data_IF_213070758555
#
_entry.id   IF_213070758555
#
_cell.length_a   1.000
_cell.length_b   1.000
_cell.length_c   1.000
_cell.angle_alpha   90.00
_cell.angle_beta   90.00
_cell.angle_gamma   90.00
#
_symmetry.space_group_name_H-M   'P 1'
#
loop_
_entity.id
_entity.type
_entity.pdbx_description
1 polymer ?
#
# COMPACT_ATOMS: atom_id res chain seq x y z
N UNK A 1 6.78 -8.77 -30.62
CA UNK A 1 5.98 -8.10 -29.67
C UNK A 1 6.31 -6.47 -30.49
N UNK A 2 5.57 -6.17 -30.28
CA UNK A 2 5.29 -4.94 -30.38
C UNK A 2 5.46 -3.33 -29.25
N UNK A 3 6.28 -3.10 -29.47
CA UNK A 3 7.09 -2.09 -28.43
C UNK A 3 5.99 -0.67 -28.48
N UNK A 4 5.63 0.23 -27.52
CA UNK A 4 4.76 1.10 -27.66
C UNK A 4 5.28 1.73 -26.46
N UNK A 5 5.90 2.93 -26.63
CA UNK A 5 6.90 3.94 -26.12
C UNK A 5 5.41 5.21 -25.56
N UNK A 6 5.00 5.20 -24.19
CA UNK A 6 4.62 6.26 -23.93
C UNK A 6 5.63 7.90 -23.48
N UNK A 7 6.36 7.62 -23.13
CA UNK A 7 7.14 8.78 -23.46
C UNK A 7 7.74 9.20 -24.34
N UNK A 8 7.45 8.92 -25.87
CA UNK A 8 7.66 9.49 -27.27
C UNK A 8 6.12 9.11 -28.12
N UNK A 9 5.33 8.72 -27.63
CA UNK A 9 3.89 8.82 -28.53
C UNK A 9 3.70 10.00 -27.92
N UNK A 10 4.18 11.43 -28.34
CA UNK A 10 3.03 12.47 -28.26
C UNK A 10 1.94 11.96 -28.60
N UNK A 11 0.66 11.78 -27.58
CA UNK A 11 -0.37 11.71 -27.64
C UNK A 11 -1.23 13.33 -28.22
N UNK A 12 -1.98 13.00 -29.10
CA UNK A 12 -2.38 14.28 -29.43
C UNK A 12 -3.49 14.97 -27.96
N UNK A 13 -3.28 16.12 -28.46
CA UNK A 13 -4.21 17.03 -26.90
C UNK A 13 -5.23 16.20 -26.87
N UNK A 14 -5.55 15.54 -25.85
CA UNK A 14 -7.07 14.55 -25.91
C UNK A 14 -7.50 14.95 -24.12
N UNK A 15 -8.64 15.59 -24.05
CA UNK A 15 -9.51 16.15 -22.97
C UNK A 15 -9.67 15.06 -22.58
N UNK A 16 -9.06 15.04 -20.89
CA UNK A 16 -9.65 13.59 -20.17
C UNK A 16 -10.80 13.93 -19.38
N UNK A 17 -11.92 12.48 -19.55
CA UNK A 17 -13.00 12.76 -18.78
C UNK A 17 -12.82 13.21 -17.53
N UNK A 18 -13.59 14.03 -16.74
CA UNK A 18 -13.51 14.19 -14.88
C UNK A 18 -13.02 13.43 -13.87
N UNK A 19 -14.20 12.33 -14.52
CA UNK A 19 -13.38 10.90 -13.45
C UNK A 19 -12.09 10.79 -13.52
N UNK A 20 -11.18 10.62 -15.25
CA UNK A 20 -9.81 10.15 -15.13
C UNK A 20 -9.05 12.28 -14.54
N UNK A 21 -9.43 12.74 -14.89
CA UNK A 21 -8.77 13.99 -14.19
C UNK A 21 -9.04 14.35 -12.30
N UNK A 22 -9.62 13.63 -12.07
CA UNK A 22 -9.97 13.00 -10.37
C UNK A 22 -8.87 11.85 -10.41
N UNK A 23 -8.91 10.95 -10.88
CA UNK A 23 -8.13 9.91 -10.80
C UNK A 23 -6.28 10.24 -10.90
N UNK A 24 -6.29 11.04 -11.83
CA UNK A 24 -4.80 11.63 -11.73
C UNK A 24 -4.24 12.67 -10.98
N UNK A 25 -5.48 13.13 -10.24
CA UNK A 25 -4.81 14.22 -8.95
C UNK A 25 -5.25 13.12 -7.50
N UNK A 26 -5.36 11.84 -7.35
CA UNK A 26 -5.12 11.18 -6.86
C UNK A 26 -4.06 10.60 -6.45
N UNK A 27 -3.41 10.12 -8.12
CA UNK A 27 -2.14 9.39 -8.07
C UNK A 27 -1.15 10.16 -7.90
N UNK A 28 -1.52 11.40 -8.07
CA UNK A 28 -0.27 12.71 -7.97
C UNK A 28 0.09 12.99 -6.11
N UNK A 29 -0.99 13.16 -5.54
CA UNK A 29 -1.58 12.93 -4.00
C UNK A 29 -0.43 11.80 -3.59
N UNK A 30 -1.19 10.52 -3.95
CA UNK A 30 -0.37 9.57 -3.63
C UNK A 30 1.42 9.40 -3.69
N UNK A 31 1.81 9.87 -5.23
CA UNK A 31 3.42 10.22 -5.30
C UNK A 31 3.98 11.06 -4.82
N UNK A 32 3.41 12.09 -4.59
CA UNK A 32 3.67 13.29 -3.53
C UNK A 32 4.26 13.11 -2.12
N UNK A 33 2.75 12.61 -1.49
CA UNK A 33 3.14 11.49 -0.22
C UNK A 33 4.35 10.62 -0.26
N UNK A 34 4.52 9.66 -0.97
CA UNK A 34 5.43 8.73 -1.19
C UNK A 34 6.89 9.45 -1.31
N UNK A 35 6.55 10.41 -2.20
CA UNK A 35 8.59 10.79 -2.19
C UNK A 35 8.75 11.77 -1.43
N UNK A 36 7.60 12.65 -0.41
CA UNK A 36 8.38 13.45 0.51
C UNK A 36 7.86 12.77 2.25
N UNK A 37 7.51 11.81 1.55
CA UNK A 37 7.02 11.03 3.46
C UNK A 37 6.44 11.32 4.35
N UNK A 38 5.53 12.69 3.81
CA UNK A 38 4.46 12.84 4.56
C UNK A 38 3.22 13.18 4.15
N UNK A 39 1.96 13.01 5.14
CA UNK A 39 1.00 12.96 4.69
C UNK A 39 0.15 13.85 4.38
N UNK A 40 0.80 15.01 4.73
CA UNK A 40 -0.11 16.61 4.04
C UNK A 40 1.22 16.88 3.10
N UNK A 41 0.20 17.09 1.70
CA UNK A 41 0.77 17.99 0.32
C UNK A 41 0.24 19.25 0.27
N UNK A 42 1.66 19.90 -0.12
CA UNK A 42 1.31 21.38 -0.63
C UNK A 42 1.41 21.35 -1.99
N UNK A 43 -0.24 21.34 -2.56
CA UNK A 43 -0.22 21.29 -4.40
C UNK A 43 0.13 22.70 -4.68
N UNK A 44 0.45 23.66 -4.45
CA UNK A 44 1.73 24.08 -5.13
C UNK A 44 2.83 24.07 -4.97
N UNK A 45 3.39 22.80 -4.56
CA UNK A 45 4.95 22.58 -4.53
C UNK A 45 5.31 22.17 -5.71
N UNK A 46 6.47 22.62 -5.79
CA UNK A 46 7.46 21.84 -7.59
C UNK A 46 6.90 20.16 -7.80
N UNK A 47 7.59 19.19 -6.44
CA UNK A 47 7.23 18.06 -6.90
C UNK A 47 5.78 17.93 -7.04
N UNK A 48 4.61 18.41 -6.34
CA UNK A 48 3.03 17.92 -6.69
C UNK A 48 2.84 18.23 -7.91
N UNK A 49 3.17 19.66 -8.75
CA UNK A 49 3.03 20.14 -9.99
C UNK A 49 3.71 19.09 -11.15
N UNK A 50 5.54 18.51 -10.97
CA UNK A 50 5.58 18.12 -11.64
C UNK A 50 5.08 16.39 -11.89
N UNK A 51 4.47 15.80 -10.52
CA UNK A 51 3.92 14.67 -10.22
C UNK A 51 2.26 14.56 -11.48
N UNK A 52 1.45 15.59 -10.96
CA UNK A 52 0.39 15.91 -11.68
C UNK A 52 0.35 16.14 -13.10
N UNK A 53 1.33 16.76 -13.99
CA UNK A 53 1.99 17.17 -15.04
C UNK A 53 2.15 15.84 -15.52
N UNK A 54 2.99 15.04 -15.32
CA UNK A 54 3.49 13.71 -16.00
C UNK A 54 2.09 12.54 -15.62
N UNK A 55 1.46 12.48 -15.14
CA UNK A 55 0.86 11.66 -14.65
C UNK A 55 -0.99 12.34 -15.26
N UNK A 56 -1.08 13.13 -16.07
CA UNK A 56 -1.97 13.89 -17.28
C UNK A 56 -1.08 13.57 -18.08
N UNK A 57 -0.09 13.86 -18.66
CA UNK A 57 0.66 13.26 -19.85
C UNK A 57 0.36 11.70 -20.36
N UNK A 58 0.38 10.93 -19.21
CA UNK A 58 0.36 9.62 -19.55
C UNK A 58 -0.80 8.99 -19.29
N UNK A 59 -2.14 9.44 -18.69
CA UNK A 59 -3.46 9.51 -18.85
C UNK A 59 -3.70 9.64 -20.17
N UNK A 60 -3.91 10.77 -20.52
CA UNK A 60 -3.52 11.21 -22.34
C UNK A 60 -3.21 10.36 -23.51
N UNK A 61 -1.94 9.91 -23.17
CA UNK A 61 -1.50 8.96 -24.13
C UNK A 61 -2.48 7.30 -23.94
N UNK A 62 -2.42 6.48 -22.36
CA UNK A 62 -2.86 5.96 -22.08
C UNK A 62 -4.68 5.57 -22.45
N UNK A 63 -5.23 6.88 -23.19
CA UNK A 63 -6.43 6.86 -23.07
C UNK A 63 -6.65 6.63 -24.43
N UNK A 64 -5.93 7.32 -25.56
CA UNK A 64 -5.99 7.73 -26.62
C UNK A 64 -5.65 6.12 -27.15
N UNK A 65 -4.61 5.69 -26.21
CA UNK A 65 -3.99 3.96 -27.30
C UNK A 65 -4.67 3.14 -26.87
N UNK A 66 -5.74 2.77 -25.49
CA UNK A 66 -6.00 1.71 -24.92
C UNK A 66 -7.43 2.20 -25.83
N UNK A 67 -8.43 3.58 -26.13
CA UNK A 67 -9.44 3.06 -27.26
C UNK A 67 -9.07 2.56 -29.06
N UNK A 68 -8.08 2.63 -29.27
CA UNK A 68 -7.37 2.24 -30.61
C UNK A 68 -6.93 0.27 -30.33
N UNK A 69 -6.49 0.35 -29.66
CA UNK A 69 -6.05 -0.96 -29.67
C UNK A 69 -6.28 -2.01 -28.71
N UNK A 70 -7.56 -1.33 -27.80
CA UNK A 70 -8.78 -2.58 -27.03
C UNK A 70 -7.86 -3.89 -26.97
N UNK A 71 -7.40 -3.75 -26.09
CA UNK A 71 -6.80 -4.81 -25.83
C UNK A 71 -7.95 -6.02 -24.80
N UNK A 72 -8.14 -7.19 -24.47
CA UNK A 72 -8.76 -8.64 -23.87
C UNK A 72 -8.31 -7.53 -22.56
N UNK A 73 -6.90 -7.34 -21.93
CA UNK A 73 -6.55 -7.80 -20.76
C UNK A 73 -5.29 -6.27 -20.63
N UNK A 74 -5.12 -5.80 -19.66
CA UNK A 74 -4.23 -4.96 -19.26
C UNK A 74 -3.50 -5.43 -18.02
N UNK A 75 -2.18 -6.01 -18.17
CA UNK A 75 -1.09 -6.09 -17.01
C UNK A 75 -0.53 -5.20 -16.58
N UNK A 76 -0.50 -4.58 -15.25
CA UNK A 76 -0.01 -3.89 -14.70
C UNK A 76 1.01 -3.93 -13.38
N UNK A 77 2.33 -3.59 -13.39
CA UNK A 77 2.76 -3.62 -12.15
C UNK A 77 2.51 -2.87 -11.25
N UNK A 78 2.19 -3.20 -9.52
CA UNK A 78 1.63 -2.43 -9.01
C UNK A 78 -0.06 -1.80 -8.95
N UNK A 79 0.06 -0.64 -9.73
CA UNK A 79 -1.74 -0.27 -10.29
C UNK A 79 -1.97 0.94 -9.25
N UNK A 80 -1.16 1.20 -8.22
CA UNK A 80 -1.25 2.04 -6.90
C UNK A 80 -0.88 3.54 -7.59
N UNK A 81 0.64 3.83 -7.64
CA UNK A 81 0.72 4.71 -7.63
C UNK A 81 1.37 5.21 -9.27
N UNK A 82 2.27 6.78 -9.13
CA UNK A 82 3.06 6.99 -10.56
C UNK A 82 2.26 6.36 -11.83
N UNK A 83 3.34 6.41 -13.03
CA UNK A 83 1.95 6.40 -14.34
C UNK A 83 1.28 5.10 -14.69
N UNK A 84 2.33 3.83 -13.45
CA UNK A 84 1.31 2.91 -13.09
C UNK A 84 0.26 2.72 -12.57
N UNK A 85 -0.15 3.48 -12.12
CA UNK A 85 -1.10 4.18 -11.47
C UNK A 85 -2.43 4.76 -12.15
N UNK A 86 -1.95 5.67 -12.75
CA UNK A 86 -2.31 6.11 -13.98
C UNK A 86 -3.33 5.51 -15.06
N UNK A 87 -2.11 4.85 -15.56
CA UNK A 87 -2.28 3.47 -16.36
C UNK A 87 -3.74 2.60 -16.14
N UNK A 88 -3.61 1.69 -15.13
CA UNK A 88 -4.12 0.98 -14.16
C UNK A 88 -5.81 1.62 -14.61
N UNK A 89 -5.95 3.12 -13.72
CA UNK A 89 -6.91 4.04 -13.87
C UNK A 89 -8.02 4.22 -15.22
N UNK A 90 -6.93 4.45 -16.38
CA UNK A 90 -7.57 4.52 -17.23
C UNK A 90 -8.13 3.57 -17.92
N UNK A 91 -6.84 2.00 -17.90
CA UNK A 91 -7.82 0.54 -18.19
C UNK A 91 -9.03 0.54 -17.52
N UNK A 92 -9.25 0.77 -16.75
CA UNK A 92 -10.80 0.35 -15.71
C UNK A 92 -11.70 1.55 -15.81
N UNK A 93 -11.70 2.48 -16.13
CA UNK A 93 -12.71 3.79 -16.66
C UNK A 93 -12.86 2.80 -18.24
N UNK A 94 -11.87 2.32 -19.01
CA UNK A 94 -12.67 1.89 -20.28
C UNK A 94 -12.97 0.57 -19.73
N UNK A 95 -13.79 0.10 -18.90
CA UNK A 95 -14.10 -1.20 -18.60
C UNK A 95 -13.36 -2.34 -18.92
N UNK A 96 -11.81 -2.16 -19.21
CA UNK A 96 -10.94 -3.11 -19.81
C UNK A 96 -10.91 -4.27 -18.37
N UNK A 97 -10.21 -5.25 -18.83
CA UNK A 97 -10.07 -6.07 -17.29
C UNK A 97 -8.96 -6.04 -16.89
N UNK A 98 -8.26 -5.77 -15.87
CA UNK A 98 -6.50 -5.44 -15.58
C UNK A 98 -6.40 -6.66 -14.65
N UNK A 99 -5.25 -6.87 -14.69
CA UNK A 99 -4.34 -7.56 -13.81
C UNK A 99 -3.02 -6.78 -12.99
N UNK A 100 -2.99 -6.52 -11.74
CA UNK A 100 -2.32 -6.11 -10.90
C UNK A 100 -1.01 -7.07 -10.60
N UNK A 101 0.40 -7.00 -10.07
CA UNK A 101 1.20 -7.36 -9.77
C UNK A 101 1.69 -6.96 -8.88
N UNK A 102 2.63 -7.79 -7.79
CA UNK A 102 3.57 -7.17 -6.72
C UNK A 102 4.82 -8.20 -6.35
N UNK A 103 5.79 -8.12 -6.16
CA UNK A 103 6.94 -9.08 -5.62
C UNK A 103 6.79 -9.30 -4.30
N UNK A 104 6.52 -10.36 -4.03
CA UNK A 104 6.53 -11.09 -2.22
C UNK A 104 7.70 -11.01 -1.76
N UNK A 105 8.28 -10.51 -0.73
CA UNK A 105 8.94 -10.60 0.43
C UNK A 105 9.74 -12.40 0.01
N UNK A 106 8.35 -13.37 0.08
CA UNK A 106 9.22 -14.76 -0.23
C UNK A 106 9.28 -14.89 -2.30
N UNK A 107 10.61 -15.06 -1.93
CA UNK A 107 11.36 -15.59 -3.37
C UNK A 107 10.13 -16.46 -4.27
N UNK A 108 10.37 -16.18 -5.26
CA UNK A 108 9.75 -16.93 -6.57
C UNK A 108 8.01 -17.18 -6.22
N UNK A 109 7.64 -15.51 -5.38
CA UNK A 109 6.35 -15.54 -5.49
C UNK A 109 6.19 -14.22 -5.88
N UNK A 110 4.26 -13.82 -6.64
CA UNK A 110 3.75 -12.80 -7.09
C UNK A 110 2.46 -12.97 -5.95
N UNK A 111 2.55 -11.72 -5.84
CA UNK A 111 0.60 -11.17 -5.64
C UNK A 111 0.23 -10.76 -6.94
N UNK A 112 -1.10 -11.11 -6.94
CA UNK A 112 -2.15 -10.61 -8.06
C UNK A 112 -3.25 -9.99 -7.17
N UNK A 113 -3.58 -9.32 -8.07
CA UNK A 113 -5.10 -8.71 -8.07
C UNK A 113 -6.15 -8.73 -9.67
N UNK A 114 -6.88 -8.84 -9.69
CA UNK A 114 -7.62 -9.13 -10.67
C UNK A 114 -9.09 -7.46 -10.70
N UNK A 115 -8.79 -6.46 -11.28
CA UNK A 115 -9.68 -5.30 -11.51
C UNK A 115 -9.53 -4.71 -9.93
N UNK A 116 -8.46 -4.46 -9.53
CA UNK A 116 -8.04 -4.08 -8.14
C UNK A 116 -6.82 -3.62 -8.11
N UNK A 117 -6.02 -2.74 -7.57
CA UNK A 117 -5.15 -2.29 -6.97
C UNK A 117 -4.34 -3.92 -6.04
N UNK A 118 -2.84 -4.41 -6.47
CA UNK A 118 -2.45 -5.24 -5.98
C UNK A 118 -2.02 -5.04 -4.37
N UNK A 119 -1.39 -4.03 -4.23
CA UNK A 119 -1.50 -3.12 -2.90
C UNK A 119 -1.81 -3.17 -2.13
N UNK A 120 -3.32 -2.90 -2.31
CA UNK A 120 -4.42 -2.69 -0.86
C UNK A 120 -4.60 -4.61 -0.48
N UNK A 121 -4.09 -5.48 -1.26
CA UNK A 121 -4.10 -6.38 -0.49
C UNK A 121 -5.70 -7.14 0.43
N UNK A 122 -6.53 -6.89 -0.69
CA UNK A 122 -7.53 -6.98 -0.16
C UNK A 122 -8.08 -8.57 -0.57
N UNK A 123 -8.54 -9.38 0.45
CA UNK A 123 -8.49 -10.94 0.47
C UNK A 123 -9.95 -10.62 1.05
N UNK A 124 -10.79 -9.86 1.07
CA UNK A 124 -12.43 -10.37 1.38
C UNK A 124 -12.74 -11.63 0.78
N UNK A 125 -12.81 -10.94 -0.41
CA UNK A 125 -13.43 -12.22 -1.54
C UNK A 125 -12.84 -13.70 -1.39
N UNK A 126 -11.31 -13.45 -1.01
CA UNK A 126 -10.89 -14.98 -0.46
C UNK A 126 -11.40 -15.42 0.81
N UNK A 127 -11.38 -14.76 1.91
CA UNK A 127 -11.85 -15.17 2.91
C UNK A 127 -13.48 -15.30 3.01
N UNK A 128 -14.22 -14.61 2.06
CA UNK A 128 -15.94 -14.75 2.10
C UNK A 128 -15.76 -16.67 1.44
N UNK A 129 -14.80 -16.51 0.58
CA UNK A 129 -14.70 -17.93 0.18
C UNK A 129 -14.62 -19.18 0.94
N UNK A 130 -13.56 -18.77 1.42
CA UNK A 130 -12.84 -19.79 2.25
C UNK A 130 -13.04 -19.92 3.90
N UNK A 131 -13.68 -19.32 4.49
CA UNK A 131 -13.68 -19.03 5.92
C UNK A 131 -14.83 -20.49 6.44
N UNK A 132 -15.49 -21.04 5.99
CA UNK A 132 -15.99 -22.22 5.34
C UNK A 132 -15.05 -23.72 6.11
N UNK A 133 -13.61 -23.31 4.84
CA UNK A 133 -13.36 -24.69 5.04
C UNK A 133 -12.07 -24.42 5.54
N UNK A 134 -11.73 -25.26 7.19
CA UNK A 134 -10.94 -24.98 7.90
C UNK A 134 -9.24 -25.83 7.03
N UNK A 135 -8.22 -25.42 7.81
CA UNK A 135 -7.07 -25.65 7.27
C UNK A 135 -6.45 -26.94 7.36
N UNK A 136 -6.20 -27.76 6.51
CA UNK A 136 -6.08 -29.76 6.52
C UNK A 136 -4.50 -29.29 7.87
N UNK A 137 -4.25 -30.60 8.47
CA UNK A 137 -3.03 -30.34 9.16
C UNK A 137 -2.21 -30.03 8.58
N UNK A 138 -2.02 -30.87 7.72
CA UNK A 138 -0.53 -30.01 7.21
C UNK A 138 -0.49 -28.28 6.76
N UNK A 139 -1.55 -27.89 6.75
CA UNK A 139 -1.53 -26.64 6.54
C UNK A 139 -1.39 -25.80 7.69
N UNK A 140 -2.28 -25.97 8.76
CA UNK A 140 -1.90 -25.68 9.95
C UNK A 140 -0.64 -25.77 10.52
N UNK A 141 0.00 -26.71 10.38
CA UNK A 141 1.89 -26.95 10.24
C UNK A 141 2.85 -26.29 10.21
N UNK A 142 2.29 -26.20 8.31
CA UNK A 142 2.75 -25.06 7.67
C UNK A 142 2.52 -23.30 8.64
N UNK A 143 1.46 -22.87 8.56
CA UNK A 143 1.07 -21.61 9.11
C UNK A 143 1.73 -22.01 10.50
N UNK A 144 1.55 -22.70 11.47
CA UNK A 144 2.85 -22.90 13.04
C UNK A 144 3.99 -22.75 12.72
N UNK A 145 4.48 -23.35 11.98
CA UNK A 145 6.23 -22.54 11.85
C UNK A 145 6.48 -21.58 10.90
N UNK A 146 5.46 -21.02 10.68
CA UNK A 146 5.72 -19.75 9.88
C UNK A 146 5.65 -19.39 11.00
N UNK A 147 4.75 -18.88 12.02
CA UNK A 147 4.67 -18.05 13.15
C UNK A 147 5.64 -18.43 14.37
N UNK A 148 6.40 -20.28 14.08
CA UNK A 148 7.18 -20.00 15.30
C UNK A 148 8.78 -19.49 14.42
N UNK A 149 9.11 -19.84 13.40
CA UNK A 149 10.38 -18.58 12.68
C UNK A 149 10.35 -17.25 12.97
N UNK A 150 9.13 -16.52 13.16
CA UNK A 150 8.70 -15.18 13.38
C UNK A 150 9.20 -14.89 14.45
N UNK A 151 8.52 -15.30 15.89
CA UNK A 151 8.98 -15.01 17.14
C UNK A 151 10.10 -15.31 17.78
N UNK A 152 11.09 -16.46 16.74
CA UNK A 152 12.30 -16.80 17.23
C UNK A 152 13.37 -15.80 16.18
N UNK A 153 12.82 -14.78 15.40
CA UNK A 153 13.63 -14.07 14.66
C UNK A 153 14.61 -14.41 13.79
N UNK A 154 13.78 -15.87 13.11
CA UNK A 154 14.51 -16.92 12.36
C UNK A 154 14.06 -16.80 10.73
N UNK A 155 14.99 -16.58 9.98
CA UNK A 155 14.33 -16.77 8.40
C UNK A 155 13.20 -18.41 8.39
N UNK A 156 12.36 -18.04 7.29
CA UNK A 156 11.53 -19.09 7.04
C UNK A 156 11.04 -19.70 5.58
N UNK A 157 11.25 -20.77 5.25
CA UNK A 157 11.39 -20.96 3.44
C UNK A 157 12.72 -20.39 2.83
N UNK A 158 11.45 -20.05 1.93
CA UNK A 158 12.45 -18.94 1.00
C UNK A 158 12.32 -17.53 0.91
N UNK A 159 11.71 -17.35 1.93
CA UNK A 159 11.81 -15.57 2.23
C UNK A 159 13.05 -14.94 1.92
N UNK A 160 13.08 -13.44 2.19
CA UNK A 160 14.66 -12.72 1.42
C UNK A 160 14.88 -11.97 2.89
N UNK A 161 13.72 -11.69 4.03
CA UNK A 161 14.26 -11.20 5.24
C UNK A 161 13.85 -12.18 6.04
N UNK A 162 14.16 -11.55 7.34
CA UNK A 162 13.27 -11.83 8.77
C UNK A 162 12.45 -11.05 8.51
N UNK A 163 11.32 -11.52 9.33
CA UNK A 163 9.64 -10.79 9.65
C UNK A 163 10.27 -9.51 10.97
N UNK A 164 11.18 -10.57 12.27
CA UNK A 164 11.41 -9.76 13.35
C UNK A 164 13.03 -10.31 12.93
N UNK A 165 13.57 -9.08 13.37
CA UNK A 165 15.54 -8.98 13.38
C UNK A 165 15.77 -9.74 15.16
N UNK A 166 14.61 -9.71 16.08
CA UNK A 166 15.32 -10.38 17.47
C UNK A 166 14.08 -11.15 17.91
N UNK A 167 14.29 -12.18 18.52
CA UNK A 167 13.22 -13.11 19.22
C UNK A 167 12.28 -12.06 20.39
N UNK A 168 11.27 -12.98 20.25
CA UNK A 168 10.28 -12.52 21.26
C UNK A 168 10.96 -12.24 22.60
N UNK A 169 10.91 -11.30 23.01
CA UNK A 169 11.08 -11.13 25.01
C UNK A 169 9.95 -11.43 25.57
N UNK A 170 10.50 -11.63 27.09
CA UNK A 170 9.14 -11.91 27.92
C UNK A 170 8.91 -10.53 28.21
N UNK A 171 7.43 -10.53 28.27
CA UNK A 171 6.77 -8.89 28.85
C UNK A 171 7.48 -8.08 30.29
N UNK A 172 8.01 -8.99 31.09
CA UNK A 172 8.79 -8.83 31.93
C UNK A 172 10.22 -8.25 32.10
N UNK A 173 10.55 -8.81 30.98
CA UNK A 173 12.01 -7.76 30.65
C UNK A 173 12.25 -6.80 30.30
N UNK A 174 10.81 -6.92 29.52
CA UNK A 174 10.65 -5.74 28.98
C UNK A 174 10.45 -4.71 29.93
N UNK A 175 9.56 -5.06 30.20
CA UNK A 175 8.97 -3.73 31.32
C UNK A 175 10.70 -3.24 32.14
N UNK A 176 11.41 -4.32 32.42
CA UNK A 176 12.31 -3.74 33.63
C UNK A 176 13.22 -2.91 33.02
N UNK A 177 13.57 -3.23 31.47
CA UNK A 177 14.88 -2.61 30.19
C UNK A 177 13.91 -1.15 30.36
N UNK A 178 12.80 -0.95 30.25
CA UNK A 178 12.20 -0.07 29.71
C UNK A 178 12.17 0.92 30.88
N UNK A 179 12.43 0.36 32.12
CA UNK A 179 11.80 1.00 33.37
C UNK A 179 10.94 1.28 33.86
N UNK A 180 9.40 0.48 33.34
CA UNK A 180 7.72 0.51 33.82
C UNK A 180 7.88 -0.32 34.67
N UNK A 181 6.87 0.04 35.58
CA UNK A 181 6.53 -0.62 36.54
C UNK A 181 5.02 -1.06 36.57
N UNK A 182 4.18 -1.55 37.56
CA UNK A 182 3.16 -2.34 37.73
C UNK A 182 1.73 -1.58 37.12
N UNK A 183 1.62 -0.26 36.32
CA UNK A 183 0.45 0.19 36.01
C UNK A 183 0.86 -0.24 34.76
N UNK A 184 -0.78 -0.09 33.99
CA UNK A 184 -0.97 -0.54 32.56
C UNK A 184 0.32 0.13 31.69
N UNK A 185 0.40 -0.64 30.28
CA UNK A 185 1.69 0.17 29.17
C UNK A 185 0.15 0.15 27.89
N UNK A 186 -0.06 1.94 27.71
CA UNK A 186 -0.89 1.39 26.43
C UNK A 186 0.65 1.61 25.14
N UNK A 187 0.81 1.12 24.13
CA UNK A 187 1.24 1.03 22.88
C UNK A 187 0.18 2.01 21.76
N UNK A 188 1.29 2.72 21.21
CA UNK A 188 0.59 3.87 20.36
C UNK A 188 1.36 3.28 19.07
N UNK A 189 0.59 2.36 18.35
CA UNK A 189 1.01 1.43 16.79
C UNK A 189 0.81 3.34 15.93
N UNK A 190 2.06 3.60 15.40
CA UNK A 190 1.69 4.77 14.39
C UNK A 190 1.91 4.09 13.25
N UNK A 191 1.17 4.81 11.81
CA UNK A 191 1.53 4.19 10.33
C UNK A 191 3.01 4.35 9.96
N UNK A 192 3.16 3.74 8.58
CA UNK A 192 4.29 3.99 8.27
C UNK A 192 4.10 4.83 7.17
N UNK A 193 5.14 5.61 6.75
CA UNK A 193 5.11 7.02 6.15
C UNK A 193 5.98 6.24 4.90
N UNK A 194 4.97 6.39 3.71
CA UNK A 194 5.08 6.07 2.94
C UNK A 194 3.81 4.65 2.16
N UNK A 195 4.36 3.66 2.35
CA UNK A 195 3.48 2.20 1.92
C UNK A 195 2.08 2.51 2.52
N UNK A 196 1.84 2.81 3.34
CA UNK A 196 0.76 2.71 4.36
C UNK A 196 -0.27 4.39 3.57
N UNK A 197 0.47 5.59 3.50
CA UNK A 197 -0.20 6.12 2.78
C UNK A 197 -0.59 6.17 1.61
N UNK A 198 0.08 5.77 0.36
CA UNK A 198 0.19 5.67 -0.70
C UNK A 198 -1.08 4.92 -0.74
N UNK A 199 -2.24 3.79 -0.06
CA UNK A 199 -2.87 2.92 -0.10
C UNK A 199 -4.28 3.81 0.36
N UNK A 200 -4.22 5.07 0.61
CA UNK A 200 -5.52 6.18 1.06
C UNK A 200 -6.25 5.37 2.57
N UNK A 201 -5.04 4.68 3.25
CA UNK A 201 -5.65 4.32 4.36
C UNK A 201 -5.61 4.67 5.68
N UNK A 202 -5.31 6.27 5.33
CA UNK A 202 -5.90 7.13 6.54
C UNK A 202 -7.40 7.74 6.87
N UNK A 203 -7.74 6.48 7.27
CA UNK A 203 -9.05 6.34 8.01
C UNK A 203 -9.25 6.60 8.93
N UNK A 204 -8.80 6.57 10.17
CA UNK A 204 -9.18 7.19 11.48
C UNK A 204 -9.01 7.92 11.93
N UNK A 205 -7.79 8.88 11.63
CA UNK A 205 -6.95 10.28 11.55
C UNK A 205 -6.91 11.29 10.68
N UNK A 206 -6.89 12.59 10.72
CA UNK A 206 -6.85 12.96 9.78
C UNK A 206 -4.90 13.16 9.39
N UNK A 207 -4.03 13.11 10.67
CA UNK A 207 -2.84 12.38 10.51
C UNK A 207 -2.01 11.82 11.62
N UNK A 208 -1.11 11.20 11.00
CA UNK A 208 -0.81 10.69 12.26
C UNK A 208 -0.19 11.65 13.47
N UNK A 209 0.21 13.06 13.33
CA UNK A 209 1.03 14.27 14.12
C UNK A 209 -0.49 14.34 14.78
N UNK A 210 -2.04 14.44 14.49
CA UNK A 210 -3.10 14.77 15.00
C UNK A 210 -3.42 13.53 15.74
N UNK A 211 -3.35 12.34 15.62
CA UNK A 211 -3.37 11.03 16.39
C UNK A 211 -2.17 11.20 17.26
N UNK A 212 -1.22 11.44 17.66
CA UNK A 212 -0.30 11.53 18.72
C UNK A 212 -0.51 12.57 19.30
N UNK A 213 -0.90 13.43 19.14
CA UNK A 213 -1.42 14.87 20.07
C UNK A 213 -2.30 14.59 20.91
N UNK A 214 -3.49 14.05 20.07
CA UNK A 214 -4.85 13.71 20.55
C UNK A 214 -4.78 12.61 21.50
N UNK A 215 -3.40 11.84 21.17
CA UNK A 215 -3.46 10.74 22.24
C UNK A 215 -2.14 11.03 23.68
N UNK A 216 -1.90 11.64 23.83
CA UNK A 216 -0.91 12.56 24.45
C UNK A 216 -1.33 13.46 25.21
N UNK A 217 -2.47 14.20 24.61
CA UNK A 217 -3.58 15.22 25.54
C UNK A 217 -4.12 14.75 26.39
N UNK A 218 -5.01 13.04 26.02
CA UNK A 218 -5.79 12.14 26.83
C UNK A 218 -4.73 11.55 27.60
N UNK A 219 -3.64 10.86 27.83
CA UNK A 219 -2.77 10.65 28.54
C UNK A 219 -2.11 11.35 29.64
N UNK A 220 -1.73 12.65 29.81
CA UNK A 220 -1.27 13.44 30.37
C UNK A 220 -1.90 13.67 31.83
N UNK A 221 -3.35 13.28 31.34
CA UNK A 221 -4.39 13.27 32.75
C UNK A 221 -4.16 11.99 33.79
N UNK A 222 -3.75 11.00 33.11
CA UNK A 222 -3.67 9.80 33.24
C UNK A 222 -2.14 9.26 34.45
N UNK A 223 -2.26 9.72 35.51
CA UNK A 223 -0.78 9.54 36.08
C UNK A 223 -0.58 7.49 36.60
N UNK A 224 -2.08 7.08 36.51
CA UNK A 224 -2.36 5.58 37.03
C UNK A 224 -1.39 4.72 35.54
N UNK A 225 -0.94 5.14 34.77
CA UNK A 225 -0.82 4.84 33.07
C UNK A 225 0.37 4.73 33.07
N UNK A 226 1.16 3.90 32.49
CA UNK A 226 2.54 4.60 31.21
C UNK A 226 2.08 4.31 29.85
N UNK A 227 2.23 5.46 28.73
CA UNK A 227 2.06 5.15 28.02
C UNK A 227 2.93 6.03 26.77
#
# INVERSE_FOLDING_TARGET
LDIVSFLTARAPYMPLPAELVEAVKEVSLYDTQYTLQNEEVDFESDIYKLRLNRNREIAQAALAWLRQSKPDVVIVPNGTIQELGVFYRVARHLKIPTVTYEFSDQRQRIWVARNSEVMRQDTNALWQAKRENPLSETQMERMRSLMMARQRGSMWENFARMWQGVPTEGGQQARQHLGLDKRPVVLLATNVLGDSLTLGRQVFSKSMAEWISRTVQYFIGRPDIHW
#
